data_IF_020100133360
#
_entry.id   IF_020100133360
#
_cell.length_a   1.000
_cell.length_b   1.000
_cell.length_c   1.000
_cell.angle_alpha   90.00
_cell.angle_beta   90.00
_cell.angle_gamma   90.00
#
_symmetry.space_group_name_H-M   'P 1'
#
loop_
_entity.id
_entity.type
_entity.pdbx_description
1 polymer ?
#
# COMPACT_ATOMS: atom_id res chain seq x y z
N UNK A 1 -16.70 -24.85 2.20
CA UNK A 1 -15.87 -24.79 2.43
C UNK A 1 -14.93 -23.88 3.51
N UNK A 2 -13.95 -24.58 4.53
CA UNK A 2 -13.56 -23.62 5.61
C UNK A 2 -12.28 -23.24 4.91
N UNK A 3 -11.57 -21.50 5.44
CA UNK A 3 -10.53 -21.48 5.60
C UNK A 3 -9.58 -22.39 6.44
N UNK A 4 -8.00 -22.90 5.66
CA UNK A 4 -7.32 -23.48 6.63
C UNK A 4 -6.45 -22.35 7.63
N UNK A 5 -7.11 -20.98 7.43
CA UNK A 5 -6.25 -20.32 7.97
C UNK A 5 -7.20 -19.38 10.03
N UNK A 6 -8.30 -19.01 9.60
CA UNK A 6 -8.81 -18.97 10.49
C UNK A 6 -10.05 -19.82 10.71
N UNK A 7 -10.35 -20.98 10.01
CA UNK A 7 -11.14 -22.38 10.26
C UNK A 7 -12.47 -21.66 10.12
N UNK A 8 -12.78 -20.54 9.91
CA UNK A 8 -14.33 -20.42 9.32
C UNK A 8 -14.51 -20.47 7.97
N UNK A 9 -15.71 -20.57 7.69
CA UNK A 9 -16.66 -20.60 6.48
C UNK A 9 -16.28 -19.64 5.50
N UNK A 10 -15.70 -19.98 4.20
CA UNK A 10 -15.22 -18.76 3.12
C UNK A 10 -16.38 -18.38 2.24
N UNK A 11 -17.10 -16.95 1.77
CA UNK A 11 -17.83 -16.67 1.74
C UNK A 11 -17.23 -16.24 0.37
N UNK A 12 -18.37 -16.60 -1.19
CA UNK A 12 -18.17 -15.99 -2.51
C UNK A 12 -17.66 -14.68 -2.26
N UNK A 13 -18.07 -14.17 -1.68
CA UNK A 13 -17.49 -12.90 -1.57
C UNK A 13 -16.08 -12.25 -0.98
N UNK A 14 -15.75 -13.14 -0.28
CA UNK A 14 -14.22 -13.14 0.11
C UNK A 14 -13.32 -14.15 -0.26
N UNK A 15 -13.23 -14.67 -1.29
CA UNK A 15 -13.08 -16.16 -1.37
C UNK A 15 -11.40 -15.51 -2.13
N UNK A 16 -10.72 -16.26 -1.99
CA UNK A 16 -9.15 -16.26 -3.12
C UNK A 16 -8.73 -17.50 -2.93
N UNK A 17 -8.68 -17.86 -4.34
CA UNK A 17 -8.02 -19.53 -4.57
C UNK A 17 -6.69 -18.96 -5.12
N UNK A 18 -5.71 -19.75 -4.57
CA UNK A 18 -4.64 -19.80 -4.85
C UNK A 18 -3.98 -20.69 -6.00
N UNK A 19 -2.74 -20.53 -6.65
CA UNK A 19 -2.22 -20.80 -7.47
C UNK A 19 -2.07 -22.72 -7.38
N UNK A 20 -2.67 -23.14 -6.28
CA UNK A 20 -3.21 -24.75 -6.68
C UNK A 20 -3.92 -24.99 -6.13
N UNK A 21 -5.21 -23.94 -6.28
CA UNK A 21 -6.47 -24.40 -6.43
C UNK A 21 -7.01 -24.23 -4.78
N UNK A 22 -6.33 -24.28 -3.45
CA UNK A 22 -6.98 -24.23 -2.30
C UNK A 22 -7.32 -22.80 -2.13
N UNK A 23 -8.44 -22.42 -1.99
CA UNK A 23 -9.59 -21.48 -1.38
C UNK A 23 -9.51 -21.36 0.19
N UNK A 24 -9.38 -19.67 0.25
CA UNK A 24 -8.68 -18.42 1.71
C UNK A 24 -9.86 -17.53 1.53
N UNK A 25 -10.28 -17.31 2.77
CA UNK A 25 -10.13 -15.65 3.02
C UNK A 25 -9.28 -15.25 2.23
N UNK A 26 -9.69 -14.21 1.41
CA UNK A 26 -8.72 -12.55 0.99
C UNK A 26 -7.88 -12.22 2.09
N UNK A 27 -8.91 -11.72 3.07
CA UNK A 27 -8.40 -10.97 4.43
C UNK A 27 -7.28 -12.47 4.97
N UNK A 28 -7.48 -13.27 5.06
CA UNK A 28 -6.52 -14.21 5.85
C UNK A 28 -5.34 -14.58 5.05
N UNK A 29 -5.90 -14.31 3.38
CA UNK A 29 -4.15 -14.27 2.97
C UNK A 29 -3.56 -13.41 3.09
N UNK A 30 -3.91 -12.49 2.71
CA UNK A 30 -3.22 -10.98 2.84
C UNK A 30 -3.01 -10.75 4.28
N UNK A 31 -3.02 -11.26 5.30
CA UNK A 31 -2.54 -10.87 6.31
C UNK A 31 -1.48 -12.03 6.81
N UNK A 32 -1.73 -13.34 5.84
CA UNK A 32 -0.47 -14.43 5.87
C UNK A 32 0.40 -13.72 5.44
N UNK A 33 0.74 -13.37 3.96
CA UNK A 33 1.75 -13.28 3.21
C UNK A 33 1.96 -11.49 3.62
N UNK A 34 1.41 -10.70 4.38
CA UNK A 34 1.98 -9.15 5.01
C UNK A 34 2.37 -9.66 6.13
N UNK A 35 2.45 -11.01 6.84
CA UNK A 35 3.01 -11.55 8.32
C UNK A 35 4.65 -11.97 7.81
N UNK A 36 4.36 -13.20 6.94
CA UNK A 36 5.54 -13.86 6.86
C UNK A 36 6.58 -13.70 5.76
N UNK A 37 6.08 -12.86 4.87
CA UNK A 37 7.19 -12.65 3.48
C UNK A 37 7.51 -11.19 3.21
N UNK A 38 5.98 -9.94 3.26
CA UNK A 38 6.00 -9.23 2.62
C UNK A 38 5.58 -9.23 1.25
N UNK A 39 5.19 -10.46 0.89
CA UNK A 39 4.82 -10.22 -1.03
C UNK A 39 3.93 -11.11 -0.92
N UNK A 40 3.55 -11.62 -2.46
CA UNK A 40 2.29 -12.60 -2.91
C UNK A 40 2.75 -13.98 -2.81
N UNK A 41 4.32 -14.36 -3.30
CA UNK A 41 4.90 -15.25 -3.49
C UNK A 41 4.89 -16.22 -2.23
N UNK A 42 3.88 -16.15 -1.31
CA UNK A 42 4.19 -17.39 -0.61
C UNK A 42 3.58 -19.07 -0.62
N UNK A 43 4.49 -19.77 -0.09
CA UNK A 43 3.56 -21.18 -0.03
C UNK A 43 2.04 -21.42 0.64
N UNK A 44 1.46 -22.06 0.11
CA UNK A 44 0.04 -22.50 0.58
C UNK A 44 0.12 -23.22 1.87
N UNK A 45 -0.76 -22.54 3.13
CA UNK A 45 -0.58 -23.53 4.04
C UNK A 45 -0.94 -24.86 3.84
N UNK A 46 -1.68 -25.18 3.01
CA UNK A 46 -1.73 -27.05 2.77
C UNK A 46 -0.99 -27.89 2.31
N UNK A 47 -0.70 -27.51 1.15
CA UNK A 47 0.07 -27.92 0.24
C UNK A 47 1.64 -27.62 0.12
N UNK A 48 1.90 -26.16 0.66
CA UNK A 48 3.14 -26.07 0.44
C UNK A 48 3.68 -25.00 -0.91
N UNK A 49 3.20 -25.76 -2.26
CA UNK A 49 3.30 -24.61 -3.41
C UNK A 49 3.07 -22.98 -3.48
N UNK A 50 4.03 -22.55 -3.99
CA UNK A 50 3.98 -21.53 -4.02
C UNK A 50 3.17 -21.07 -4.60
N UNK A 51 2.33 -19.65 -4.03
CA UNK A 51 1.22 -18.77 -5.13
C UNK A 51 1.91 -17.87 -5.97
N UNK A 52 1.22 -18.00 -7.19
CA UNK A 52 1.56 -16.99 -8.16
C UNK A 52 0.02 -16.21 -8.81
N UNK A 53 -0.85 -16.70 -7.99
CA UNK A 53 -2.26 -15.73 -8.07
C UNK A 53 -1.96 -14.41 -7.34
N UNK A 54 -2.38 -13.56 -8.26
CA UNK A 54 -2.15 -12.01 -7.92
C UNK A 54 -3.55 -11.17 -8.47
N UNK A 55 -4.50 -12.05 -8.78
CA UNK A 55 -5.97 -11.59 -8.85
C UNK A 55 -6.51 -10.82 -7.96
N UNK A 56 -7.21 -9.88 -8.86
CA UNK A 56 -7.98 -8.49 -7.82
C UNK A 56 -9.36 -9.21 -7.21
N UNK A 57 -9.63 -9.29 -6.05
CA UNK A 57 -10.52 -10.08 -5.43
C UNK A 57 -11.99 -8.99 -5.76
N UNK A 58 -12.33 -7.70 -5.79
CA UNK A 58 -13.13 -6.83 -5.55
C UNK A 58 -13.03 -6.40 -6.95
N UNK A 59 -14.46 -6.00 -7.20
CA UNK A 59 -14.59 -5.60 -8.54
C UNK A 59 -14.91 -4.02 -8.52
N UNK A 60 -14.41 -3.22 -7.75
CA UNK A 60 -14.12 -1.87 -7.45
C UNK A 60 -12.51 -1.43 -7.56
N UNK A 61 -12.07 -0.42 -7.82
CA UNK A 61 -11.04 -0.24 -7.84
C UNK A 61 -10.57 0.45 -6.27
N UNK A 62 -11.42 1.21 -5.65
CA UNK A 62 -12.20 1.51 -4.61
C UNK A 62 -11.87 0.61 -2.94
N UNK A 63 -12.61 -0.62 -3.58
CA UNK A 63 -12.69 -1.49 -2.71
C UNK A 63 -11.37 -2.56 -2.18
N UNK A 64 -10.37 -2.44 -3.11
CA UNK A 64 -9.34 -3.17 -3.86
C UNK A 64 -7.77 -2.26 -2.72
N UNK A 65 -8.28 -0.60 -2.91
CA UNK A 65 -7.40 0.00 -2.34
C UNK A 65 -7.28 0.31 -0.90
N UNK A 66 -8.93 0.08 -0.67
CA UNK A 66 -9.07 0.32 0.88
C UNK A 66 -8.61 -0.86 1.67
N UNK A 67 -8.87 -2.18 1.01
CA UNK A 67 -8.24 -3.66 1.96
C UNK A 67 -6.93 -3.27 2.29
N UNK A 68 -5.70 -2.28 1.38
CA UNK A 68 -4.07 -2.19 2.10
C UNK A 68 -4.46 -0.78 2.64
N UNK A 69 -5.54 -0.16 2.94
CA UNK A 69 -5.19 1.03 3.80
C UNK A 69 -5.96 1.11 5.21
N UNK A 70 -5.13 2.23 5.74
CA UNK A 70 -6.15 2.33 7.04
C UNK A 70 -6.87 3.22 7.27
N UNK A 71 -8.02 2.82 7.51
CA UNK A 71 -9.47 3.64 7.57
C UNK A 71 -9.62 4.39 9.52
N UNK A 72 -10.53 4.88 9.10
CA UNK A 72 -10.69 5.40 10.78
C UNK A 72 -10.30 6.91 11.07
N UNK A 73 -10.61 7.64 11.83
CA UNK A 73 -10.66 8.65 12.20
C UNK A 73 -8.95 9.55 11.48
N UNK A 74 -9.39 10.62 11.39
CA UNK A 74 -7.81 11.43 11.21
C UNK A 74 -6.68 11.34 11.93
N UNK A 75 -5.62 11.47 12.01
CA UNK A 75 -4.60 11.25 12.64
C UNK A 75 -3.83 12.96 13.09
N UNK A 76 -4.71 13.98 12.54
CA UNK A 76 -3.93 15.21 13.20
C UNK A 76 -4.67 15.43 14.64
N UNK A 77 -4.09 16.26 15.11
CA UNK A 77 -4.65 17.46 16.32
C UNK A 77 -5.17 18.56 15.43
N UNK A 78 -6.41 19.11 16.26
CA UNK A 78 -6.86 20.42 16.27
C UNK A 78 -6.29 21.30 16.52
N UNK A 79 -6.49 22.66 16.35
CA UNK A 79 -5.47 23.97 17.15
C UNK A 79 -5.76 24.16 18.57
N UNK A 80 -6.67 22.98 18.96
CA UNK A 80 -6.68 22.80 20.83
C UNK A 80 -5.87 21.69 21.31
N UNK A 81 -5.00 20.86 20.13
CA UNK A 81 -4.69 19.69 20.81
C UNK A 81 -5.36 18.50 21.04
N UNK A 82 -6.93 18.90 21.03
CA UNK A 82 -7.64 17.39 20.68
C UNK A 82 -7.28 16.60 19.37
N UNK A 83 -7.12 15.35 19.37
CA UNK A 83 -7.42 14.18 18.31
C UNK A 83 -8.89 14.97 17.34
N UNK A 84 -8.42 14.71 16.18
CA UNK A 84 -9.66 15.42 15.14
C UNK A 84 -10.83 14.09 15.06
N UNK A 85 -11.61 14.66 14.90
CA UNK A 85 -12.86 13.69 14.83
C UNK A 85 -13.10 13.23 13.29
N UNK A 86 -13.04 13.90 12.16
CA UNK A 86 -13.43 13.41 10.86
C UNK A 86 -12.06 12.08 10.39
N UNK A 87 -13.01 12.24 9.80
CA UNK A 87 -12.65 10.43 8.84
C UNK A 87 -11.42 10.88 8.30
N UNK A 88 -10.85 10.27 8.10
CA UNK A 88 -9.54 10.32 7.05
C UNK A 88 -9.93 9.87 5.77
N UNK A 89 -9.47 10.51 4.62
CA UNK A 89 -9.59 10.13 3.30
C UNK A 89 -8.14 9.53 2.99
N UNK A 90 -8.88 8.44 2.04
CA UNK A 90 -8.31 7.10 1.53
C UNK A 90 -6.98 8.08 0.71
N UNK A 91 -6.02 7.26 0.76
CA UNK A 91 -4.90 7.51 -0.14
C UNK A 91 -4.39 9.31 0.79
N UNK A 92 -4.74 9.66 2.04
CA UNK A 92 -4.21 10.55 2.56
C UNK A 92 -3.44 10.85 4.07
N UNK A 93 -2.70 9.58 3.80
CA UNK A 93 -1.73 9.48 5.14
C UNK A 93 -2.25 9.76 6.38
N UNK A 94 -3.77 8.91 6.54
CA UNK A 94 -4.46 9.05 7.94
C UNK A 94 -4.86 10.75 7.93
N UNK A 95 -4.85 11.19 6.53
CA UNK A 95 -5.33 12.31 7.42
C UNK A 95 -6.94 12.64 6.69
N UNK A 96 -7.71 13.76 7.27
CA UNK A 96 -8.78 14.29 6.89
C UNK A 96 -8.43 15.22 5.46
N UNK A 97 -9.68 15.92 4.62
CA UNK A 97 -9.45 16.92 3.79
C UNK A 97 -9.54 18.47 4.22
N UNK A 98 -9.34 18.84 5.51
CA UNK A 98 -9.21 19.82 6.35
C UNK A 98 -7.24 20.03 6.57
N UNK A 99 -7.08 18.56 7.04
CA UNK A 99 -5.77 18.62 7.74
C UNK A 99 -4.87 18.10 6.61
N UNK A 100 -5.08 17.68 5.38
CA UNK A 100 -4.60 17.78 3.83
C UNK A 100 -5.46 17.89 2.72
N UNK A 101 -5.29 18.48 2.24
CA UNK A 101 -6.00 19.02 0.78
C UNK A 101 -5.60 18.36 0.04
N UNK A 102 -4.34 18.43 -0.04
CA UNK A 102 -3.53 17.33 -1.25
C UNK A 102 -4.04 15.91 -1.65
N UNK A 103 -5.11 15.39 -1.88
CA UNK A 103 -5.45 14.04 -2.08
C UNK A 103 -5.42 13.71 -3.61
N UNK A 104 -5.37 12.43 -3.59
CA UNK A 104 -4.97 11.60 -4.74
C UNK A 104 -6.75 11.92 -6.13
N UNK A 105 -6.78 12.35 -6.97
CA UNK A 105 -7.94 12.52 -7.47
C UNK A 105 -8.41 11.39 -7.86
N UNK A 106 -9.84 11.35 -7.94
CA UNK A 106 -10.65 9.55 -7.72
C UNK A 106 -10.18 8.70 -9.26
N UNK A 107 -9.95 9.21 -10.52
CA UNK A 107 -9.43 9.14 -11.78
C UNK A 107 -8.60 8.48 -11.55
N UNK A 108 -7.47 8.84 -10.68
CA UNK A 108 -6.14 8.43 -10.82
C UNK A 108 -5.77 7.03 -9.99
N UNK A 109 -7.03 6.94 -9.08
CA UNK A 109 -7.18 5.46 -8.13
C UNK A 109 -6.83 4.54 -8.80
N UNK A 110 -6.82 3.96 -10.36
CA UNK A 110 -6.87 2.65 -10.68
C UNK A 110 -5.51 2.58 -10.55
N UNK A 111 -4.66 3.55 -11.39
CA UNK A 111 -3.57 3.60 -11.55
C UNK A 111 -2.67 3.37 -9.80
N UNK A 112 -2.75 3.79 -8.68
CA UNK A 112 -2.29 3.29 -7.92
C UNK A 112 -2.75 1.88 -7.46
N UNK A 113 -3.49 1.81 -7.64
CA UNK A 113 -3.90 0.40 -7.21
C UNK A 113 -3.46 -0.72 -8.06
N UNK A 114 -2.98 -0.47 -9.27
CA UNK A 114 -1.67 -1.33 -10.18
C UNK A 114 -0.90 -1.26 -9.55
N UNK A 115 -0.23 0.24 -9.40
CA UNK A 115 1.22 -0.12 -8.73
C UNK A 115 1.47 -0.73 -7.34
N UNK A 116 0.40 -0.72 -5.88
CA UNK A 116 -0.04 -1.57 -4.81
C UNK A 116 -0.20 -3.19 -5.62
N UNK A 117 -0.66 -3.58 -6.27
CA UNK A 117 -0.38 -4.77 -6.56
C UNK A 117 0.81 -5.55 -7.05
N UNK A 118 2.04 -3.99 -8.03
CA UNK A 118 2.66 -4.54 -8.37
C UNK A 118 4.00 -4.42 -6.87
N UNK A 119 3.81 -3.31 -5.73
CA UNK A 119 4.03 -3.30 -4.83
C UNK A 119 4.34 -4.45 -3.96
N UNK A 120 3.43 -5.28 -3.97
CA UNK A 120 3.13 -6.29 -3.22
C UNK A 120 3.55 -7.75 -3.42
N UNK A 121 3.86 -8.00 -4.85
CA UNK A 121 4.92 -9.03 -5.79
C UNK A 121 6.81 -8.43 -5.21
N UNK A 122 6.64 -7.63 -5.51
CA UNK A 122 8.40 -6.79 -4.71
C UNK A 122 9.12 -7.62 -3.42
N UNK A 123 10.31 -8.08 -3.31
CA UNK A 123 10.84 -8.25 -2.02
C UNK A 123 10.95 -7.22 -1.37
N UNK A 124 10.42 -6.50 -1.54
CA UNK A 124 10.48 -5.13 -0.73
C UNK A 124 10.15 -5.17 1.11
N UNK A 125 10.65 -4.54 2.36
CA UNK A 125 10.54 -4.19 3.40
C UNK A 125 8.96 -3.75 3.32
N UNK A 126 8.11 -3.89 4.46
CA UNK A 126 6.45 -3.05 4.45
C UNK A 126 6.90 -1.67 4.06
N UNK A 127 8.39 -1.23 5.33
CA UNK A 127 8.47 0.38 5.52
C UNK A 127 8.57 0.71 3.94
N UNK A 128 9.26 -0.02 3.25
CA UNK A 128 9.71 0.96 1.88
C UNK A 128 8.81 0.94 1.37
N UNK A 129 7.75 -0.63 0.92
CA UNK A 129 6.30 -0.41 0.32
C UNK A 129 5.87 1.30 0.52
N UNK A 130 5.40 1.57 1.39
CA UNK A 130 4.58 2.38 2.30
C UNK A 130 5.37 3.58 1.50
N UNK A 131 6.38 3.74 1.47
CA UNK A 131 6.93 4.91 1.53
C UNK A 131 7.01 5.01 0.03
N UNK A 132 7.17 4.49 -1.10
CA UNK A 132 7.20 3.72 -2.43
C UNK A 132 5.72 4.06 -3.04
N UNK A 133 4.42 3.93 -2.24
CA UNK A 133 3.37 4.27 -2.73
C UNK A 133 3.22 5.85 -2.14
N UNK A 134 3.68 6.23 -0.74
CA UNK A 134 3.54 7.64 -0.78
C UNK A 134 4.13 8.49 -1.96
N UNK A 135 5.53 8.15 -2.50
CA UNK A 135 6.29 8.50 -3.40
C UNK A 135 5.57 8.51 -4.69
N UNK A 136 4.84 7.50 -5.34
CA UNK A 136 4.05 7.44 -6.37
C UNK A 136 3.00 8.07 -6.15
N UNK A 137 2.44 8.70 -4.72
CA UNK A 137 1.24 9.25 -5.05
C UNK A 137 1.32 10.57 -5.19
N UNK A 138 2.84 11.01 -4.75
CA UNK A 138 2.87 12.34 -4.85
C UNK A 138 3.34 12.73 -6.16
N UNK A 139 3.96 11.89 -7.21
CA UNK A 139 4.47 11.92 -8.43
C UNK A 139 3.14 12.39 -9.29
N UNK A 140 2.24 11.20 -8.99
CA UNK A 140 0.91 11.44 -9.92
C UNK A 140 -0.03 12.64 -9.83
N UNK A 141 0.19 13.11 -8.01
CA UNK A 141 -0.40 14.31 -8.14
C UNK A 141 0.24 15.73 -8.90
N UNK A 142 1.46 15.24 -8.43
CA UNK A 142 2.86 16.91 -9.18
C UNK A 142 2.30 16.55 -10.74
N UNK A 143 2.41 15.65 -11.46
CA UNK A 143 2.94 15.57 -12.88
C UNK A 143 1.74 15.44 -13.41
N UNK A 144 0.21 15.18 -12.50
CA UNK A 144 -1.09 14.29 -13.47
C UNK A 144 -0.67 13.19 -13.97
N UNK A 145 -0.02 12.15 -13.67
CA UNK A 145 0.32 11.22 -15.03
C UNK A 145 -0.79 10.09 -14.69
N UNK A 146 -0.96 9.80 -15.56
CA UNK A 146 -1.86 8.73 -16.09
C UNK A 146 -1.42 7.32 -16.43
N UNK A 147 -0.24 7.16 -16.40
CA UNK A 147 0.43 5.48 -15.70
C UNK A 147 1.62 6.22 -15.06
N UNK A 148 1.77 6.04 -13.88
CA UNK A 148 3.20 6.04 -13.17
C UNK A 148 3.91 4.73 -13.07
N UNK A 149 3.67 3.82 -13.12
CA UNK A 149 4.96 2.65 -13.39
C UNK A 149 5.76 2.92 -13.61
N UNK A 150 6.54 2.63 -14.90
CA UNK A 150 8.12 3.40 -15.52
C UNK A 150 8.09 4.85 -15.22
N UNK A 151 6.90 5.63 -14.69
CA UNK A 151 7.82 7.04 -14.29
C UNK A 151 8.33 7.43 -13.14
N UNK A 152 7.46 6.79 -12.25
CA UNK A 152 7.81 6.28 -10.47
C UNK A 152 9.06 5.98 -10.25
N UNK A 153 9.58 4.76 -11.32
CA UNK A 153 10.58 3.56 -11.22
C UNK A 153 11.97 4.88 -11.82
N UNK A 154 11.40 5.54 -13.10
CA UNK A 154 12.47 6.72 -13.52
C UNK A 154 12.75 7.82 -12.42
N UNK A 155 12.14 8.22 -11.53
CA UNK A 155 11.96 9.30 -10.78
C UNK A 155 13.25 8.52 -9.72
N UNK A 156 13.00 7.39 -8.82
CA UNK A 156 13.93 7.01 -8.36
C UNK A 156 15.55 6.42 -9.27
N UNK A 157 15.36 6.11 -9.72
CA UNK A 157 16.60 5.81 -10.93
C UNK A 157 17.85 7.03 -10.88
N UNK A 158 16.68 8.47 -11.56
CA UNK A 158 17.28 9.40 -11.89
C UNK A 158 17.81 9.96 -10.12
N UNK A 159 16.97 9.59 -9.16
CA UNK A 159 17.45 10.14 -8.05
C UNK A 159 19.42 9.56 -7.72
N UNK A 160 19.08 8.15 -7.49
CA UNK A 160 20.41 7.39 -7.26
C UNK A 160 21.43 7.57 -8.44
N UNK A 161 21.28 8.08 -9.64
CA UNK A 161 22.24 8.18 -10.20
C UNK A 161 23.06 9.55 -10.02
N UNK A 162 22.06 10.30 -10.31
CA UNK A 162 22.35 12.19 -10.03
C UNK A 162 23.48 12.12 -8.73
N UNK A 163 22.78 11.15 -7.78
CA UNK A 163 23.50 11.48 -6.53
C UNK A 163 24.72 10.35 -6.38
N UNK A 164 25.02 9.71 -7.53
CA UNK A 164 26.09 8.33 -7.70
C UNK A 164 25.71 7.58 -5.65
N UNK A 165 24.51 7.06 -5.65
CA UNK A 165 24.13 6.45 -4.65
C UNK A 165 23.43 5.10 -4.92
N UNK A 166 23.99 3.95 -4.36
CA UNK A 166 23.30 2.91 -4.86
C UNK A 166 21.96 2.81 -3.63
N UNK A 167 20.78 1.88 -4.45
CA UNK A 167 19.50 1.83 -3.94
C UNK A 167 19.63 1.79 -2.65
N UNK A 168 20.59 0.46 -2.39
CA UNK A 168 20.49 -0.17 -0.85
C UNK A 168 21.53 0.52 0.67
N UNK A 169 21.69 2.33 -0.47
CA UNK A 169 22.57 3.29 0.88
C UNK A 169 21.42 4.48 0.75
N UNK A 170 20.45 4.15 0.32
CA UNK A 170 19.88 5.74 -0.28
C UNK A 170 18.91 5.86 1.13
N UNK A 171 19.14 7.31 1.40
CA UNK A 171 18.11 7.55 2.73
C UNK A 171 17.27 8.27 1.87
N UNK A 172 15.80 7.51 2.48
CA UNK A 172 14.09 7.46 2.06
C UNK A 172 14.35 8.80 1.98
N UNK A 173 14.42 9.40 3.09
CA UNK A 173 14.47 11.06 3.37
C UNK A 173 15.20 11.77 2.05
N UNK A 174 16.16 11.56 1.71
CA UNK A 174 16.77 11.84 0.70
C UNK A 174 15.74 11.92 -1.10
N UNK A 175 14.63 10.95 -1.21
CA UNK A 175 14.09 10.78 -2.23
C UNK A 175 12.88 12.17 -2.20
N UNK A 176 12.61 12.49 -1.05
CA UNK A 176 11.51 13.54 -0.73
C UNK A 176 12.12 14.81 -0.51
N UNK A 177 13.83 15.01 0.06
CA UNK A 177 14.44 16.20 -0.14
C UNK A 177 14.88 17.13 -1.97
N UNK A 178 15.78 15.61 -2.07
CA UNK A 178 15.76 15.95 -3.73
C UNK A 178 14.43 16.45 -4.73
N UNK A 179 13.53 15.57 -4.67
CA UNK A 179 12.10 16.29 -5.76
C UNK A 179 11.36 17.71 -4.67
N UNK A 180 12.00 18.06 -3.91
CA UNK A 180 10.75 18.85 -2.85
C UNK A 180 9.30 18.49 -2.55
N UNK A 181 9.48 16.97 -1.93
CA UNK A 181 8.37 15.87 -1.50
C UNK A 181 7.86 16.36 -0.39
N UNK A 182 7.06 16.27 0.12
CA UNK A 182 6.22 16.32 1.71
C UNK A 182 6.97 14.55 2.26
N UNK A 183 7.36 14.87 3.08
CA UNK A 183 7.91 13.61 4.30
C UNK A 183 6.39 13.38 5.14
N UNK A 184 5.82 12.35 4.47
CA UNK A 184 5.04 11.95 5.42
C UNK A 184 5.18 11.74 6.88
N UNK A 185 4.07 11.72 7.52
CA UNK A 185 4.46 11.86 9.22
C UNK A 185 4.33 10.60 9.59
N UNK A 186 5.66 10.33 10.76
CA UNK A 186 6.09 9.07 11.39
C UNK A 186 4.61 8.31 11.87
N UNK A 187 4.00 8.92 12.83
CA UNK A 187 3.31 8.29 13.39
C UNK A 187 2.32 7.89 11.84
N UNK A 188 2.11 7.88 10.98
CA UNK A 188 1.24 7.12 9.84
C UNK A 188 1.89 6.16 9.48
N UNK A 189 3.37 6.14 9.33
CA UNK A 189 4.21 5.53 8.69
C UNK A 189 3.92 3.93 9.61
N UNK A 190 4.08 4.63 11.26
CA UNK A 190 4.23 3.43 11.99
C UNK A 190 2.82 2.95 12.72
N UNK A 191 1.95 3.16 12.20
CA UNK A 191 0.71 2.88 11.97
C UNK A 191 0.48 1.78 10.72
N UNK A 192 0.73 2.52 9.91
CA UNK A 192 0.84 1.52 9.12
C UNK A 192 1.31 0.45 9.15
N UNK A 193 3.04 0.24 9.54
CA UNK A 193 3.43 -1.20 9.81
C UNK A 193 2.79 -1.79 10.73
N UNK A 194 2.17 -1.07 12.02
CA UNK A 194 1.87 -1.74 13.65
C UNK A 194 0.73 -2.65 12.66
N UNK A 195 0.21 -2.15 11.50
CA UNK A 195 -1.84 -2.69 11.38
C UNK A 195 -1.05 -3.63 9.92
N UNK A 196 -0.05 -3.99 9.22
CA UNK A 196 0.08 -4.40 8.22
C UNK A 196 -0.22 -3.60 7.23
N UNK A 197 -0.69 -2.70 6.95
CA UNK A 197 -1.18 -1.93 5.88
C UNK A 197 -0.17 -1.14 5.13
N UNK A 198 -0.56 -0.76 3.78
CA UNK A 198 0.38 -0.15 3.20
C UNK A 198 0.22 1.66 2.93
N UNK A 199 -1.02 1.95 3.48
CA UNK A 199 -1.93 2.94 2.90
C UNK A 199 -2.61 3.82 4.21
#
# INVERSE_FOLDING_TARGET
MNCPICLDIINENDKFIMSCGHSLHYDCFVNFFMTKKCHIFVECPLCREINYNNERPYKTVEDNIKKYSITGRCMAQTKDGRRCKKKCVLMNNGLCHIHNKDTLPKDKWKYICDFIYYIIEAGNSLKTKIILLDIAKQIIIRDNLNDPFYKVQHYLFRYYHTNNILPKYASINGIYEYYNMKIPLDDWINKCIKNKKLL
#
